data_IF_552715904527
#
_entry.id   IF_552715904527
#
_cell.length_a   1.000
_cell.length_b   1.000
_cell.length_c   1.000
_cell.angle_alpha   90.00
_cell.angle_beta   90.00
_cell.angle_gamma   90.00
#
_symmetry.space_group_name_H-M   'P 1'
#
loop_
_entity.id
_entity.type
_entity.pdbx_description
1 polymer ?
#
# COMPACT_ATOMS: atom_id res chain seq x y z
N UNK A 1 7.54 19.07 0.74
CA UNK A 1 6.52 17.91 1.01
C UNK A 1 5.41 18.70 1.05
N UNK A 2 4.09 18.29 0.43
CA UNK A 2 2.71 19.27 0.61
C UNK A 2 2.05 18.33 2.06
N UNK A 3 1.04 19.38 1.98
CA UNK A 3 0.50 18.93 3.46
C UNK A 3 -0.49 18.06 3.12
N UNK A 4 -0.76 17.80 1.56
CA UNK A 4 -1.78 16.56 1.33
C UNK A 4 -1.05 15.23 1.25
N UNK A 5 -0.11 15.38 1.24
CA UNK A 5 0.91 13.80 1.84
C UNK A 5 0.60 13.17 3.06
N UNK A 6 1.10 14.65 4.09
CA UNK A 6 1.24 13.83 5.15
C UNK A 6 -0.56 13.94 5.54
N UNK A 7 -1.54 14.54 5.35
CA UNK A 7 -2.76 13.87 5.50
C UNK A 7 -3.32 12.40 4.87
N UNK A 8 -2.86 12.57 3.67
CA UNK A 8 -2.94 11.16 3.35
C UNK A 8 -2.51 9.97 4.46
N UNK A 9 -0.91 10.29 4.62
CA UNK A 9 -0.80 8.95 5.40
C UNK A 9 -1.02 8.88 7.15
N UNK A 10 -1.37 10.40 6.99
CA UNK A 10 -2.18 10.34 9.00
C UNK A 10 -3.53 9.47 8.81
N UNK A 11 -4.52 9.26 7.66
CA UNK A 11 -5.48 8.89 7.45
C UNK A 11 -5.55 7.47 7.34
N UNK A 12 -4.44 6.95 7.08
CA UNK A 12 -4.31 5.48 6.94
C UNK A 12 -4.78 4.75 8.45
N UNK A 13 -5.65 3.88 8.25
CA UNK A 13 -5.90 2.77 9.45
C UNK A 13 -5.63 1.28 9.09
N UNK A 14 -5.18 0.72 10.02
CA UNK A 14 -5.73 -0.74 9.82
C UNK A 14 -6.25 -1.22 9.17
N UNK A 15 -7.73 -1.12 8.81
CA UNK A 15 -9.05 -1.30 8.40
C UNK A 15 -8.77 -0.68 6.61
N UNK A 16 -8.54 0.49 6.48
CA UNK A 16 -8.46 1.37 5.00
C UNK A 16 -7.49 0.35 4.67
N UNK A 17 -6.01 0.38 5.06
CA UNK A 17 -5.33 -0.21 4.48
C UNK A 17 -5.05 -1.55 3.96
N UNK A 18 -5.75 -2.49 4.69
CA UNK A 18 -6.36 -4.09 4.44
C UNK A 18 -7.73 -3.73 3.08
N UNK A 19 -8.64 -2.92 3.10
CA UNK A 19 -9.46 -2.39 2.20
C UNK A 19 -9.04 -1.79 0.69
N UNK A 20 -7.89 -1.91 0.81
CA UNK A 20 -6.84 -0.81 -0.15
C UNK A 20 -6.62 -2.01 -0.97
N UNK A 21 -5.36 -2.94 -0.12
CA UNK A 21 -4.51 -4.20 -0.18
C UNK A 21 -5.52 -5.20 -1.14
N UNK A 22 -7.00 -5.20 -0.45
CA UNK A 22 -7.73 -5.77 -1.47
C UNK A 22 -8.15 -5.78 -2.70
N UNK A 23 -8.70 -4.26 -2.73
CA UNK A 23 -8.99 -3.72 -4.07
C UNK A 23 -7.59 -3.62 -5.02
N UNK A 24 -7.10 -3.71 -4.65
CA UNK A 24 -4.97 -3.58 -5.04
C UNK A 24 -5.30 -5.26 -6.03
N UNK A 25 -6.02 -6.61 -5.21
CA UNK A 25 -5.45 -7.67 -5.55
C UNK A 25 -4.78 -8.98 -4.75
N UNK A 26 -4.90 -8.43 -3.55
CA UNK A 26 -3.97 -9.14 -2.73
C UNK A 26 -5.19 -10.31 -2.21
N UNK A 27 -4.62 -11.32 -2.01
CA UNK A 27 -5.36 -12.79 -1.81
C UNK A 27 -5.20 -13.00 -0.44
N UNK A 28 -4.81 -12.55 0.49
CA UNK A 28 -5.15 -12.43 1.92
C UNK A 28 -4.29 -11.54 2.39
N UNK A 29 -5.27 -11.13 3.44
CA UNK A 29 -4.38 -9.82 4.56
C UNK A 29 -4.55 -10.49 6.20
N UNK A 30 -3.42 -10.71 6.66
CA UNK A 30 -3.56 -11.28 7.85
C UNK A 30 -3.04 -9.63 8.74
N UNK A 31 -3.79 -9.33 9.63
CA UNK A 31 -3.97 -7.76 10.86
C UNK A 31 -3.30 -8.77 11.88
N UNK A 32 -1.97 -8.23 12.74
CA UNK A 32 -1.44 -8.41 13.82
C UNK A 32 -1.79 -7.02 14.69
N UNK A 33 -1.12 -7.45 16.01
CA UNK A 33 -1.57 -5.79 16.69
C UNK A 33 -0.81 -4.50 15.99
N UNK A 34 0.89 -4.56 15.71
CA UNK A 34 1.70 -3.53 15.24
C UNK A 34 1.31 -3.98 13.88
N UNK A 35 1.40 -4.09 13.09
CA UNK A 35 1.56 -4.43 11.29
C UNK A 35 0.76 -5.55 11.30
N UNK A 36 0.37 -5.45 9.80
CA UNK A 36 -0.19 -6.56 8.92
C UNK A 36 0.84 -7.23 7.51
N UNK A 37 0.42 -8.19 7.48
CA UNK A 37 1.05 -9.07 6.51
C UNK A 37 0.12 -9.37 5.20
N UNK A 38 0.73 -9.02 3.76
CA UNK A 38 0.03 -9.71 2.61
C UNK A 38 0.76 -10.32 1.62
N UNK A 39 0.60 -11.01 0.61
CA UNK A 39 1.32 -10.95 -0.52
C UNK A 39 2.07 -10.20 -1.28
N UNK A 40 3.00 -10.57 -1.85
CA UNK A 40 3.65 -9.51 -2.50
C UNK A 40 3.55 -8.64 -3.91
N UNK A 41 2.18 -8.07 -3.59
CA UNK A 41 1.49 -7.48 -4.78
C UNK A 41 1.87 -6.39 -5.64
N UNK A 42 2.91 -5.72 -4.62
CA UNK A 42 4.23 -4.53 -4.76
C UNK A 42 4.68 -5.26 -6.08
N UNK A 43 5.35 -6.11 -6.52
CA UNK A 43 6.19 -6.49 -7.91
C UNK A 43 5.54 -7.96 -8.41
N UNK A 44 4.80 -8.86 -7.77
CA UNK A 44 4.50 -10.00 -8.11
C UNK A 44 2.75 -10.48 -7.52
N UNK A 45 2.22 -10.59 -8.03
CA UNK A 45 0.50 -10.57 -7.91
C UNK A 45 0.67 -12.46 -7.32
N UNK A 46 1.10 -13.16 -8.58
CA UNK A 46 1.24 -14.48 -8.91
C UNK A 46 2.20 -15.32 -7.90
N UNK A 47 3.12 -14.82 -7.07
CA UNK A 47 3.98 -15.16 -6.50
C UNK A 47 3.37 -15.67 -5.08
N UNK A 48 2.18 -15.43 -4.57
CA UNK A 48 1.72 -15.91 -3.37
C UNK A 48 2.17 -15.66 -2.07
N UNK A 49 3.91 -15.04 -1.92
CA UNK A 49 4.54 -15.48 -0.94
C UNK A 49 3.96 -14.11 0.04
N UNK A 50 3.73 -14.30 1.36
CA UNK A 50 3.10 -13.57 2.69
C UNK A 50 4.54 -12.48 2.81
N UNK A 51 5.36 -11.99 2.02
CA UNK A 51 6.60 -11.21 2.42
C UNK A 51 5.83 -9.49 2.82
N UNK A 52 5.13 -9.13 2.24
CA UNK A 52 4.73 -7.65 2.19
C UNK A 52 4.15 -6.95 3.47
N UNK A 53 4.55 -6.21 4.86
CA UNK A 53 4.66 -6.07 5.51
C UNK A 53 4.21 -4.36 5.65
N UNK A 54 3.37 -4.23 6.16
CA UNK A 54 2.78 -3.03 6.49
C UNK A 54 2.53 -2.61 8.30
N UNK A 55 3.34 -1.67 8.59
CA UNK A 55 3.93 -1.35 9.78
C UNK A 55 2.92 0.26 10.19
N UNK A 56 1.67 -0.36 11.43
CA UNK A 56 1.10 1.09 11.39
C UNK A 56 1.93 2.22 11.91
N UNK A 57 2.61 2.06 12.73
CA UNK A 57 3.33 3.29 13.84
C UNK A 57 3.80 4.19 12.79
N UNK A 58 4.88 3.62 11.86
CA UNK A 58 5.80 4.34 10.70
C UNK A 58 4.58 4.56 9.31
N UNK A 59 3.51 3.73 8.98
CA UNK A 59 3.01 3.89 7.69
C UNK A 59 3.56 3.48 6.44
N UNK A 60 5.06 2.57 7.06
CA UNK A 60 5.97 2.05 6.25
C UNK A 60 5.27 0.45 5.53
N UNK A 61 5.25 -0.11 4.23
CA UNK A 61 5.46 -0.80 3.37
C UNK A 61 7.00 -1.19 3.32
N UNK A 62 7.04 -3.10 3.72
CA UNK A 62 8.49 -3.57 3.59
C UNK A 62 7.99 -4.73 3.27
N UNK A 63 9.02 -4.82 1.96
CA UNK A 63 9.02 -5.96 0.98
C UNK A 63 10.01 -6.74 1.18
N UNK A 64 9.96 -7.87 1.91
CA UNK A 64 11.21 -8.42 2.76
C UNK A 64 11.89 -9.38 1.54
N UNK A 65 11.17 -9.38 0.37
CA UNK A 65 11.96 -10.18 -0.84
C UNK A 65 12.56 -9.53 -1.91
N UNK A 66 11.84 -8.21 -2.76
CA UNK A 66 12.11 -7.15 -3.65
C UNK A 66 12.43 -6.12 -3.29
N UNK A 67 11.37 -5.47 -2.80
CA UNK A 67 10.86 -3.78 -2.87
C UNK A 67 11.88 -3.18 -2.02
N UNK A 68 12.00 -3.60 -0.67
CA UNK A 68 12.84 -3.24 0.47
C UNK A 68 11.26 -2.38 1.15
N UNK A 69 11.77 -0.89 1.64
CA UNK A 69 11.24 -0.19 2.21
C UNK A 69 10.38 0.41 1.34
N UNK A 70 9.19 1.41 1.68
CA UNK A 70 8.47 1.81 0.65
C UNK A 70 7.19 2.51 2.22
N UNK A 71 7.01 3.91 1.40
CA UNK A 71 6.20 5.00 1.94
C UNK A 71 4.86 4.37 1.36
N UNK A 72 3.68 4.71 1.24
CA UNK A 72 2.51 4.54 0.69
C UNK A 72 2.90 4.68 -0.77
N UNK A 73 3.24 5.74 -0.99
CA UNK A 73 2.96 6.34 -2.28
C UNK A 73 3.91 5.46 -2.99
N UNK A 74 5.08 5.22 -2.59
CA UNK A 74 6.15 4.66 -3.16
C UNK A 74 5.95 2.64 -3.52
N UNK A 75 5.01 2.56 -2.67
CA UNK A 75 4.36 0.80 -2.81
C UNK A 75 3.47 0.80 -3.84
N UNK A 76 2.57 2.31 -4.11
CA UNK A 76 1.78 2.51 -5.13
C UNK A 76 2.25 2.54 -6.31
N UNK A 77 3.14 3.27 -6.45
CA UNK A 77 4.18 3.33 -7.37
C UNK A 77 4.45 2.45 -8.30
N UNK A 78 5.45 1.40 -6.92
CA UNK A 78 5.93 0.11 -7.79
C UNK A 78 4.36 -0.71 -8.31
N UNK A 79 3.71 -0.89 -7.56
CA UNK A 79 2.49 -1.64 -8.01
C UNK A 79 1.97 -1.21 -9.33
N UNK A 80 1.93 0.12 -9.49
CA UNK A 80 1.44 0.73 -11.00
C UNK A 80 2.25 -0.03 -12.32
N UNK A 81 3.54 0.58 -11.64
CA UNK A 81 5.24 -0.11 -12.61
C UNK A 81 5.04 -1.15 -12.87
N UNK A 82 4.65 -2.33 -12.34
CA UNK A 82 5.05 -3.69 -12.49
C UNK A 82 3.68 -3.95 -12.99
N UNK A 83 2.88 -3.47 -13.76
CA UNK A 83 1.49 -3.86 -13.88
C UNK A 83 1.66 -2.48 -15.34
N UNK A 84 2.53 -2.30 -15.56
CA UNK A 84 2.62 -1.07 -16.86
C UNK A 84 1.54 0.11 -16.80
N UNK A 85 0.97 0.33 -16.01
CA UNK A 85 -0.13 1.25 -15.48
C UNK A 85 0.86 2.95 -15.20
N UNK A 86 0.63 3.63 -16.43
CA UNK A 86 0.98 5.14 -15.73
C UNK A 86 0.12 5.23 -14.27
N UNK A 87 1.65 6.08 -13.31
CA UNK A 87 1.03 6.89 -11.91
C UNK A 87 1.74 8.04 -11.95
N UNK A 88 0.61 8.84 -11.49
CA UNK A 88 0.87 10.30 -11.80
C UNK A 88 0.93 11.21 -10.56
N UNK A 89 1.74 11.15 -10.52
CA UNK A 89 2.31 11.97 -8.56
C UNK A 89 1.68 12.85 -8.47
N UNK A 90 1.39 13.92 -9.58
CA UNK A 90 0.35 14.78 -8.71
C UNK A 90 -1.35 14.94 -8.86
N UNK A 91 -1.74 13.44 -9.32
CA UNK A 91 -2.99 12.68 -9.10
C UNK A 91 -3.28 11.81 -7.84
N UNK A 92 -2.12 12.13 -7.01
CA UNK A 92 -2.26 11.25 -5.47
C UNK A 92 -3.29 11.95 -4.68
N UNK A 93 -3.60 12.70 -4.88
CA UNK A 93 -5.17 13.28 -4.61
C UNK A 93 -6.24 12.31 -4.85
N UNK A 94 -6.59 11.04 -5.48
CA UNK A 94 -7.19 10.20 -6.41
C UNK A 94 -7.18 9.43 -5.08
N UNK A 95 -6.04 8.95 -4.59
CA UNK A 95 -5.61 8.22 -3.41
C UNK A 95 -6.77 8.42 -2.02
N UNK A 96 -6.69 9.57 -1.94
CA UNK A 96 -7.44 10.36 -1.29
C UNK A 96 -9.08 9.92 -1.16
N UNK A 97 -9.44 10.07 -2.58
CA UNK A 97 -10.96 9.83 -2.69
C UNK A 97 -11.24 8.18 -2.86
N UNK A 98 -9.77 7.56 -3.19
CA UNK A 98 -9.94 5.95 -3.35
C UNK A 98 -10.40 5.32 -1.78
N UNK A 99 -9.22 6.00 -1.15
CA UNK A 99 -9.51 6.09 0.66
C UNK A 99 -10.96 6.06 0.85
N UNK A 100 -11.19 7.01 0.89
CA UNK A 100 -13.03 7.70 1.06
C UNK A 100 -14.16 6.37 0.98
N UNK A 101 -14.04 6.33 -0.45
CA UNK A 101 -14.63 4.99 -1.31
C UNK A 101 -14.38 3.67 -0.40
N UNK A 102 -13.47 3.43 0.08
CA UNK A 102 -13.32 2.47 0.15
C UNK A 102 -13.61 2.09 1.68
N UNK A 103 -13.10 3.43 3.03
CA UNK A 103 -13.84 3.55 4.29
C UNK A 103 -15.34 3.83 4.11
#
# INVERSE_FOLDING_TARGET
MSLLYQEITDALTPELVESLLYKLGAQEVIKKDSYLITNTICHNVEDGSMKLYYYYDSHLFVCYTRCSTMSPFNFLKHYYETRDIPYDWYKDVNILDFLRDTG
#
